data_IF_730281447891
#
_entry.id   IF_730281447891
#
_cell.length_a   1.000
_cell.length_b   1.000
_cell.length_c   1.000
_cell.angle_alpha   90.00
_cell.angle_beta   90.00
_cell.angle_gamma   90.00
#
_symmetry.space_group_name_H-M   'P 1'
#
loop_
_entity.id
_entity.type
_entity.pdbx_description
1 polymer ?
#
# COMPACT_ATOMS: atom_id res chain seq x y z
N UNK A 1 8.67 -19.85 30.19
CA UNK A 1 8.18 -19.49 28.13
C UNK A 1 9.72 -18.88 27.98
N UNK A 2 9.55 -17.46 28.73
CA UNK A 2 10.52 -16.65 28.35
C UNK A 2 11.74 -17.21 27.57
N UNK A 3 12.62 -17.77 28.27
CA UNK A 3 13.66 -18.41 28.04
C UNK A 3 13.68 -19.90 26.61
N UNK A 4 12.62 -20.07 26.83
CA UNK A 4 12.02 -21.14 25.49
C UNK A 4 12.43 -20.74 24.16
N UNK A 5 11.37 -18.91 24.85
CA UNK A 5 11.74 -18.30 22.86
C UNK A 5 12.73 -17.77 22.94
N UNK A 6 13.33 -17.32 23.63
CA UNK A 6 14.96 -17.02 23.50
C UNK A 6 16.21 -17.87 22.54
N UNK A 7 15.88 -19.85 22.90
CA UNK A 7 16.35 -20.50 22.98
C UNK A 7 16.09 -21.31 21.87
N UNK A 8 14.86 -20.92 21.07
CA UNK A 8 14.58 -22.34 20.37
C UNK A 8 13.58 -20.70 18.86
N UNK A 9 13.55 -19.61 19.01
CA UNK A 9 12.59 -18.60 18.75
C UNK A 9 10.79 -19.38 18.78
N UNK A 10 10.28 -18.57 17.47
CA UNK A 10 8.65 -18.79 18.04
C UNK A 10 8.43 -19.46 17.06
N UNK A 11 9.28 -20.33 15.76
CA UNK A 11 9.12 -20.82 14.89
C UNK A 11 9.25 -22.31 15.69
N UNK A 12 9.84 -22.71 17.06
CA UNK A 12 9.61 -23.79 17.98
C UNK A 12 8.17 -23.91 18.75
N UNK A 13 7.42 -23.18 17.99
CA UNK A 13 5.81 -22.79 18.88
C UNK A 13 5.01 -23.10 17.79
N UNK A 14 3.49 -23.73 17.95
CA UNK A 14 2.55 -24.12 16.83
C UNK A 14 2.57 -22.55 16.54
N UNK A 15 1.96 -22.39 14.92
CA UNK A 15 2.42 -20.96 14.21
C UNK A 15 0.87 -19.83 15.03
N UNK A 16 -0.30 -20.63 15.14
CA UNK A 16 -1.50 -20.12 15.62
C UNK A 16 -1.35 -19.41 17.05
N UNK A 17 -0.34 -20.41 17.39
CA UNK A 17 0.15 -19.86 19.06
C UNK A 17 0.86 -18.19 19.13
N UNK A 18 1.61 -17.81 18.09
CA UNK A 18 2.15 -16.41 18.04
C UNK A 18 1.34 -15.87 16.78
N UNK A 19 1.04 -15.98 16.09
CA UNK A 19 0.78 -15.64 15.02
C UNK A 19 -0.37 -14.65 14.65
N UNK A 20 -1.33 -14.59 16.10
CA UNK A 20 -2.18 -13.39 17.06
C UNK A 20 -1.52 -12.65 17.48
N UNK A 21 -0.59 -12.72 18.03
CA UNK A 21 1.03 -11.54 18.51
C UNK A 21 1.19 -10.90 17.50
N UNK A 22 1.47 -11.24 16.60
CA UNK A 22 2.24 -10.04 15.35
C UNK A 22 1.34 -8.59 15.17
N UNK A 23 2.23 -7.48 15.90
CA UNK A 23 1.82 -6.03 15.40
C UNK A 23 2.04 -5.71 14.26
N UNK A 24 0.49 -6.03 13.41
CA UNK A 24 0.43 -5.84 12.15
C UNK A 24 0.56 -4.00 12.08
N UNK A 25 0.51 -2.72 12.96
CA UNK A 25 0.70 -1.89 12.66
C UNK A 25 2.51 -1.43 12.42
N UNK A 26 3.17 -2.30 13.44
CA UNK A 26 4.61 -2.42 13.53
C UNK A 26 5.35 -3.13 12.16
N UNK A 27 4.69 -4.08 11.38
CA UNK A 27 4.81 -4.29 10.30
C UNK A 27 4.49 -3.60 9.35
N UNK A 28 3.07 -2.69 8.92
CA UNK A 28 2.92 -1.97 8.27
C UNK A 28 4.03 -0.24 8.04
N UNK A 29 4.88 -0.27 9.43
CA UNK A 29 5.29 0.70 9.39
C UNK A 29 6.73 0.65 9.17
N UNK A 30 7.05 -0.33 8.94
CA UNK A 30 8.34 -1.36 8.59
C UNK A 30 8.39 -1.43 6.52
N UNK A 31 7.21 -1.62 6.31
CA UNK A 31 7.23 -1.65 5.42
C UNK A 31 7.09 -0.79 4.29
N UNK A 32 6.53 0.67 4.90
CA UNK A 32 5.83 1.29 4.18
C UNK A 32 6.64 2.50 3.28
N UNK A 33 7.75 2.00 3.53
CA UNK A 33 8.81 2.96 2.11
C UNK A 33 8.60 2.45 0.76
N UNK A 34 8.96 0.16 1.45
CA UNK A 34 8.58 -0.20 0.10
C UNK A 34 7.56 -0.46 -0.84
N UNK A 35 6.19 -0.03 0.16
CA UNK A 35 4.96 -0.02 -0.44
C UNK A 35 4.76 1.26 -1.50
N UNK A 36 5.39 2.17 -0.87
CA UNK A 36 5.26 3.53 -0.99
C UNK A 36 5.88 3.60 -2.88
N UNK A 37 7.56 3.16 -2.54
CA UNK A 37 8.53 2.81 -3.98
C UNK A 37 7.26 1.80 -5.05
N UNK A 38 6.89 0.67 -4.76
CA UNK A 38 5.76 0.16 -5.57
C UNK A 38 4.86 0.54 -6.33
N UNK A 39 4.18 1.41 -5.54
CA UNK A 39 3.11 2.25 -5.97
C UNK A 39 3.14 2.97 -6.90
N UNK A 40 4.51 3.86 -5.99
CA UNK A 40 5.23 4.76 -7.41
C UNK A 40 5.84 4.54 -8.60
N UNK A 41 6.29 3.27 -8.70
CA UNK A 41 6.72 2.92 -9.72
C UNK A 41 6.02 1.92 -10.79
N UNK A 42 4.83 1.28 -10.16
CA UNK A 42 3.85 1.24 -11.07
C UNK A 42 2.27 1.39 -10.28
N UNK A 43 2.10 2.79 -10.74
CA UNK A 43 0.48 3.71 -10.17
C UNK A 43 -0.36 3.05 -10.91
N UNK A 44 -0.55 2.49 -12.52
CA UNK A 44 -1.62 1.68 -12.90
C UNK A 44 -2.29 0.58 -12.28
N UNK A 45 -1.52 -0.40 -11.23
CA UNK A 45 -1.73 -1.39 -10.85
C UNK A 45 -2.52 -1.21 -9.84
N UNK A 46 -2.63 -0.17 -8.95
CA UNK A 46 -3.55 0.19 -7.56
C UNK A 46 -4.30 1.74 -7.98
N UNK A 47 -4.62 2.37 -8.79
CA UNK A 47 -5.06 3.55 -8.96
C UNK A 47 -5.57 3.38 -10.27
N UNK A 48 -7.48 4.11 -10.34
CA UNK A 48 -7.96 4.04 -11.26
C UNK A 48 -7.52 5.11 -12.01
N UNK A 49 -7.53 4.83 -13.81
CA UNK A 49 -6.95 5.52 -14.66
C UNK A 49 -8.00 6.34 -15.36
N UNK A 50 -9.08 6.88 -14.51
CA UNK A 50 -10.10 8.09 -14.83
C UNK A 50 -10.14 8.79 -13.87
N UNK A 51 -10.10 8.85 -12.92
CA UNK A 51 -10.45 9.19 -11.66
C UNK A 51 -9.11 9.94 -10.26
N UNK A 52 -7.93 8.78 -11.05
CA UNK A 52 -6.79 9.33 -10.00
C UNK A 52 -5.93 9.75 -11.19
N UNK A 53 -6.14 10.37 -12.18
CA UNK A 53 -5.29 11.05 -12.64
C UNK A 53 -6.26 12.63 -13.55
N UNK A 54 -4.82 13.54 -13.33
CA UNK A 54 -5.52 15.23 -13.81
C UNK A 54 -4.19 15.76 -14.81
N UNK A 55 -4.59 16.59 -15.18
CA UNK A 55 -3.68 17.05 -16.18
C UNK A 55 -2.51 17.63 -15.46
N UNK A 56 -1.80 17.35 -16.50
CA UNK A 56 -0.08 18.19 -15.44
C UNK A 56 -0.16 19.49 -15.47
N UNK A 57 0.17 20.18 -14.71
CA UNK A 57 0.48 21.79 -15.19
C UNK A 57 0.88 22.47 -16.03
N UNK A 58 1.80 21.74 -17.16
CA UNK A 58 1.84 21.87 -18.46
C UNK A 58 1.34 22.09 -19.07
N UNK A 59 0.14 21.12 -19.28
CA UNK A 59 -0.91 20.73 -20.12
C UNK A 59 -1.91 21.70 -19.61
N UNK A 60 -1.71 22.04 -18.23
CA UNK A 60 -3.14 22.84 -17.97
C UNK A 60 -3.40 24.49 -18.62
N UNK A 61 -1.64 24.93 -18.62
CA UNK A 61 -1.35 26.11 -18.97
C UNK A 61 -1.45 26.01 -20.51
N UNK A 62 -1.02 25.20 -21.46
CA UNK A 62 -0.89 24.93 -22.73
C UNK A 62 -2.46 25.15 -23.59
N UNK A 63 -3.78 24.28 -22.58
CA UNK A 63 -4.96 24.58 -22.74
C UNK A 63 -5.32 25.75 -22.42
N UNK A 64 -5.58 26.50 -21.44
CA UNK A 64 -5.72 27.79 -21.52
C UNK A 64 -5.18 28.90 -22.31
N UNK A 65 -3.94 28.67 -22.74
CA UNK A 65 -3.41 29.34 -24.07
C UNK A 65 -4.19 29.08 -25.40
N UNK A 66 -4.24 28.10 -25.29
CA UNK A 66 -5.74 27.72 -26.90
C UNK A 66 -7.02 28.16 -26.89
N UNK A 67 -7.40 27.78 -25.48
CA UNK A 67 -8.88 28.60 -25.55
C UNK A 67 -9.08 29.53 -25.51
N UNK A 68 -7.69 30.85 -24.79
CA UNK A 68 -7.60 32.47 -24.56
C UNK A 68 -7.26 32.66 -26.55
N UNK A 69 -6.69 32.07 -26.75
CA UNK A 69 -6.50 32.34 -28.96
C UNK A 69 -7.55 31.98 -29.41
N UNK A 70 -8.72 30.49 -29.33
CA UNK A 70 -9.89 30.42 -29.84
C UNK A 70 -11.03 31.65 -29.54
N UNK A 71 -11.14 32.23 -28.32
CA UNK A 71 -11.58 32.87 -27.54
C UNK A 71 -11.34 34.48 -28.29
N UNK A 72 -10.12 34.85 -28.21
CA UNK A 72 -9.75 36.40 -29.54
C UNK A 72 -10.36 36.05 -31.00
N UNK A 73 -10.00 34.88 -31.59
CA UNK A 73 -10.64 34.69 -32.74
C UNK A 73 -11.98 34.53 -33.09
N UNK A 74 -12.98 34.05 -31.89
CA UNK A 74 -14.28 34.29 -32.30
C UNK A 74 -14.78 35.55 -32.05
N UNK A 75 -14.15 36.55 -31.19
CA UNK A 75 -14.68 37.41 -30.96
C UNK A 75 -14.22 38.55 -32.27
N UNK A 76 -12.91 37.96 -32.79
CA UNK A 76 -12.89 38.90 -33.86
C UNK A 76 -13.55 38.49 -35.09
N UNK A 77 -14.49 37.20 -35.13
CA UNK A 77 -15.57 36.97 -35.92
C UNK A 77 -16.65 37.68 -36.24
N UNK A 78 -17.30 38.34 -35.22
CA UNK A 78 -18.30 38.81 -34.70
C UNK A 78 -18.02 40.66 -35.58
N UNK A 79 -16.83 40.66 -36.28
CA UNK A 79 -16.70 42.11 -36.39
C UNK A 79 -16.26 41.90 -37.68
N UNK A 80 -15.91 40.83 -38.51
CA UNK A 80 -15.18 40.84 -39.80
C UNK A 80 -16.26 40.76 -40.64
N UNK A 81 -16.66 41.40 -41.96
CA UNK A 81 -17.80 41.65 -42.86
C UNK A 81 -17.21 40.93 -44.18
N UNK A 82 -15.70 40.67 -44.44
CA UNK A 82 -15.62 40.02 -45.48
C UNK A 82 -15.18 38.26 -45.39
N UNK A 83 -16.08 37.51 -46.52
CA UNK A 83 -16.30 36.32 -46.78
C UNK A 83 -14.33 35.90 -46.39
N UNK A 84 -13.51 36.47 -46.89
CA UNK A 84 -12.37 35.53 -47.07
C UNK A 84 -11.63 35.55 -45.78
N UNK A 85 -12.08 36.35 -44.90
CA UNK A 85 -11.19 36.87 -43.35
C UNK A 85 -11.99 36.04 -42.65
N UNK A 86 -13.56 35.47 -42.36
CA UNK A 86 -14.24 34.59 -42.03
C UNK A 86 -13.59 33.61 -42.23
N UNK A 87 -13.47 32.92 -43.80
CA UNK A 87 -12.76 31.57 -43.71
C UNK A 87 -11.42 31.43 -43.32
N UNK A 88 -10.42 32.25 -43.59
CA UNK A 88 -9.16 32.17 -42.24
C UNK A 88 -9.59 32.03 -40.81
N UNK A 89 -10.49 32.78 -40.17
CA UNK A 89 -10.58 33.11 -39.16
C UNK A 89 -10.86 31.42 -38.45
N UNK A 90 -11.89 30.87 -39.00
CA UNK A 90 -12.74 30.05 -39.35
C UNK A 90 -11.41 28.43 -39.29
N UNK A 91 -11.00 28.35 -40.44
CA UNK A 91 -9.87 27.43 -40.28
C UNK A 91 -8.46 27.65 -39.19
N UNK A 92 -8.08 29.00 -38.56
CA UNK A 92 -7.40 29.05 -37.73
C UNK A 92 -8.15 28.51 -36.12
N UNK A 93 -8.96 28.52 -35.92
CA UNK A 93 -10.06 28.18 -35.00
C UNK A 93 -10.21 26.49 -34.88
N UNK A 94 -10.27 26.07 -36.02
CA UNK A 94 -10.54 24.50 -36.05
C UNK A 94 -9.43 24.17 -36.06
N UNK A 95 -8.22 24.61 -36.59
CA UNK A 95 -6.93 24.05 -36.23
C UNK A 95 -6.51 23.73 -34.34
N UNK A 96 -6.77 24.90 -34.05
CA UNK A 96 -6.45 25.05 -32.47
C UNK A 96 -7.79 24.27 -31.62
N UNK A 97 -8.74 23.82 -31.98
CA UNK A 97 -9.84 23.11 -31.78
C UNK A 97 -9.17 21.75 -32.27
N UNK A 98 -8.21 21.32 -32.79
CA UNK A 98 -7.97 19.92 -32.83
C UNK A 98 -6.60 19.57 -32.27
N UNK A 99 -5.94 20.67 -31.93
CA UNK A 99 -4.18 20.58 -31.13
C UNK A 99 -4.77 21.25 -29.88
N UNK A 100 -6.30 21.44 -29.66
CA UNK A 100 -6.66 21.38 -27.83
C UNK A 100 -7.16 19.83 -27.61
N UNK A 101 -7.79 19.54 -28.58
CA UNK A 101 -7.97 17.67 -28.70
C UNK A 101 -6.75 17.07 -28.52
N UNK A 102 -5.80 17.12 -28.80
CA UNK A 102 -5.04 16.24 -29.44
C UNK A 102 -4.11 16.35 -27.96
N UNK A 103 -4.09 17.32 -27.09
CA UNK A 103 -3.47 17.43 -25.82
C UNK A 103 -4.44 16.64 -24.63
N UNK A 104 -5.86 17.01 -25.10
CA UNK A 104 -6.70 15.95 -23.80
C UNK A 104 -6.82 14.58 -24.01
N UNK A 105 -6.45 14.05 -25.69
CA UNK A 105 -6.55 12.23 -26.13
C UNK A 105 -4.81 11.89 -25.66
N UNK A 106 -3.89 12.98 -25.65
CA UNK A 106 -2.47 12.42 -25.29
C UNK A 106 -1.94 11.94 -24.25
N UNK A 107 -2.09 10.76 -23.42
CA UNK A 107 -1.64 10.23 -22.15
C UNK A 107 -0.67 10.58 -21.38
N UNK A 108 0.45 11.52 -22.09
CA UNK A 108 1.79 12.24 -20.85
C UNK A 108 1.12 13.57 -20.53
N UNK A 109 -0.28 13.78 -20.96
CA UNK A 109 -1.05 15.09 -20.45
C UNK A 109 -1.27 14.88 -19.22
N UNK A 110 -1.19 14.08 -18.78
CA UNK A 110 -1.68 13.43 -17.41
C UNK A 110 -0.80 12.53 -16.42
N UNK A 111 -0.85 13.65 -15.23
CA UNK A 111 -0.27 12.81 -14.19
C UNK A 111 -1.04 12.13 -13.10
N UNK A 112 -0.40 11.19 -12.21
CA UNK A 112 -1.27 10.39 -10.94
C UNK A 112 -1.37 11.68 -10.30
N UNK A 113 -2.35 11.89 -9.27
CA UNK A 113 -2.56 12.54 -8.38
C UNK A 113 -2.04 12.04 -7.02
N UNK A 114 -1.14 12.83 -6.12
CA UNK A 114 -0.86 12.81 -4.98
C UNK A 114 -1.72 12.31 -4.28
N UNK A 115 -2.98 12.61 -4.15
CA UNK A 115 -4.17 12.73 -2.98
C UNK A 115 -4.22 10.53 -3.67
N UNK A 116 -4.45 10.34 -4.90
CA UNK A 116 -4.83 8.99 -4.90
C UNK A 116 -3.11 8.03 -4.75
N UNK A 117 -2.31 8.66 -5.28
CA UNK A 117 -0.97 8.11 -4.43
C UNK A 117 -1.28 7.55 -2.76
N UNK A 118 -1.39 8.53 -2.48
CA UNK A 118 -1.38 8.68 -0.87
C UNK A 118 -2.50 7.67 -0.42
N UNK A 119 -3.63 7.40 -1.26
CA UNK A 119 -4.57 6.25 -1.00
C UNK A 119 -4.23 5.12 -0.96
N UNK A 120 -3.52 4.67 -2.10
CA UNK A 120 -3.03 3.63 -3.00
C UNK A 120 -2.28 2.78 -1.68
N UNK A 121 -1.37 3.97 -1.38
CA UNK A 121 -0.46 3.28 -0.22
C UNK A 121 -1.26 3.23 0.86
N UNK A 122 -2.13 3.60 1.51
CA UNK A 122 -2.72 3.31 3.02
C UNK A 122 -3.97 2.38 2.62
N UNK A 123 -4.81 1.75 1.40
CA UNK A 123 -5.27 0.69 1.42
C UNK A 123 -4.45 -0.15 1.70
N UNK A 124 -3.03 -0.48 0.95
CA UNK A 124 -2.07 -1.55 1.07
C UNK A 124 -1.59 -1.38 2.39
N UNK A 125 -1.28 -0.70 3.10
CA UNK A 125 -1.20 -0.82 4.20
C UNK A 125 -2.21 -1.41 4.90
N UNK A 126 -3.15 -0.79 4.73
CA UNK A 126 -4.41 -1.61 5.81
C UNK A 126 -4.92 -3.65 5.21
N UNK A 127 -4.33 -3.45 4.11
CA UNK A 127 -3.85 -5.04 3.73
C UNK A 127 -2.86 -5.49 5.11
N UNK A 128 -2.00 -5.22 4.82
CA UNK A 128 -0.91 -5.28 5.74
C UNK A 128 -0.88 -5.82 7.47
N UNK A 129 -1.94 -4.90 7.65
CA UNK A 129 -2.11 -4.93 9.45
C UNK A 129 -3.37 -5.86 9.42
N UNK A 130 -4.36 -5.99 7.95
CA UNK A 130 -5.15 -7.38 8.18
C UNK A 130 -4.46 -8.82 8.30
N UNK A 131 -3.25 -8.61 7.41
CA UNK A 131 -3.11 -10.06 7.07
C UNK A 131 -1.35 -9.76 6.93
N UNK A 132 -0.45 -9.23 8.64
CA UNK A 132 0.67 -9.29 8.56
C UNK A 132 1.47 -10.35 8.11
N UNK A 133 1.09 -11.56 8.49
CA UNK A 133 2.00 -12.76 8.39
C UNK A 133 2.31 -13.01 6.75
N UNK A 134 1.79 -12.49 5.71
CA UNK A 134 1.49 -12.59 3.99
C UNK A 134 3.04 -11.65 3.90
N UNK A 135 2.51 -10.61 4.37
CA UNK A 135 3.73 -9.55 4.69
C UNK A 135 5.15 -9.64 5.26
N UNK A 136 5.12 -10.36 6.00
CA UNK A 136 6.27 -11.05 6.51
C UNK A 136 6.95 -12.26 5.47
N UNK A 137 6.70 -13.13 5.16
CA UNK A 137 6.55 -14.03 4.09
C UNK A 137 7.23 -13.32 2.83
N UNK A 138 6.82 -12.57 2.19
CA UNK A 138 6.87 -11.65 1.35
C UNK A 138 8.25 -11.07 0.71
N UNK A 139 8.09 -10.31 2.49
CA UNK A 139 9.59 -9.64 2.33
C UNK A 139 11.07 -10.28 3.20
N UNK A 140 10.83 -11.84 3.54
CA UNK A 140 11.44 -12.38 4.63
C UNK A 140 12.06 -11.90 5.40
N UNK A 141 10.97 -11.25 6.31
CA UNK A 141 11.77 -10.43 7.53
C UNK A 141 11.35 -11.33 8.75
N UNK A 142 12.27 -10.92 9.73
CA UNK A 142 12.16 -11.75 10.45
C UNK A 142 11.25 -11.61 12.09
N UNK A 143 10.01 -12.61 11.94
CA UNK A 143 8.86 -12.49 12.76
C UNK A 143 9.41 -12.25 14.10
N UNK A 144 10.12 -12.29 14.76
CA UNK A 144 10.45 -12.21 16.07
C UNK A 144 10.77 -10.62 16.25
N UNK A 145 10.63 -9.91 15.30
CA UNK A 145 11.07 -8.05 15.65
C UNK A 145 9.88 -7.32 15.59
N UNK A 146 8.50 -8.35 15.22
CA UNK A 146 7.09 -7.97 15.24
C UNK A 146 6.17 -8.46 16.26
N UNK A 147 6.63 -9.00 17.13
CA UNK A 147 5.86 -10.03 17.88
C UNK A 147 6.22 -9.71 19.59
N UNK A 148 5.00 -8.56 20.44
CA UNK A 148 5.46 -8.26 21.59
C UNK A 148 5.25 -9.61 22.75
N UNK A 149 6.73 -10.11 22.70
CA UNK A 149 7.03 -10.99 23.63
C UNK A 149 6.57 -11.36 24.64
N UNK A 150 6.31 -10.40 25.71
CA UNK A 150 5.61 -10.30 27.16
C UNK A 150 4.43 -10.92 27.14
N UNK A 151 3.81 -10.10 25.87
CA UNK A 151 1.86 -10.50 25.83
C UNK A 151 1.94 -11.85 25.30
N UNK A 152 2.49 -12.40 23.96
CA UNK A 152 2.90 -14.15 23.78
C UNK A 152 3.72 -14.77 24.92
N UNK A 153 4.17 -14.34 25.92
CA UNK A 153 4.87 -15.44 27.06
C UNK A 153 3.35 -15.15 28.07
N UNK A 154 2.54 -14.34 28.55
CA UNK A 154 1.55 -13.92 28.76
C UNK A 154 0.59 -14.85 28.50
N UNK A 155 -0.20 -14.64 27.65
CA UNK A 155 -0.77 -16.43 26.64
C UNK A 155 -0.61 -17.43 26.65
N UNK A 156 0.52 -17.84 26.30
CA UNK A 156 0.85 -19.08 26.26
C UNK A 156 0.64 -19.45 28.17
N UNK A 157 1.16 -19.29 29.13
CA UNK A 157 1.05 -19.31 30.54
C UNK A 157 -0.17 -19.47 30.60
N UNK A 158 -1.59 -18.52 30.54
CA UNK A 158 -2.46 -18.50 30.69
C UNK A 158 -3.70 -19.19 30.30
N UNK A 159 -3.23 -19.45 28.82
CA UNK A 159 -4.12 -20.77 28.09
C UNK A 159 -4.11 -21.73 28.39
N UNK A 160 -4.88 -22.56 28.58
CA UNK A 160 -5.35 -23.78 29.01
C UNK A 160 -4.16 -24.74 28.07
N UNK A 161 -2.87 -25.54 28.95
CA UNK A 161 -1.95 -26.59 28.35
C UNK A 161 -1.39 -25.63 27.49
N UNK A 162 -0.13 -25.50 28.43
CA UNK A 162 0.83 -25.39 27.85
C UNK A 162 1.76 -26.43 26.91
N UNK A 163 1.49 -27.55 26.35
CA UNK A 163 1.58 -28.37 25.72
C UNK A 163 1.20 -28.09 23.91
N UNK A 164 -0.15 -27.30 24.34
CA UNK A 164 -1.01 -26.68 23.10
C UNK A 164 -0.20 -25.01 22.55
N UNK A 165 0.38 -24.50 22.79
CA UNK A 165 1.53 -23.51 22.47
C UNK A 165 2.58 -24.16 22.09
N UNK A 166 3.34 -25.50 22.83
CA UNK A 166 4.18 -26.49 22.35
C UNK A 166 3.94 -27.57 21.27
N UNK A 167 2.87 -27.34 20.84
CA UNK A 167 2.45 -28.60 19.74
C UNK A 167 3.75 -29.04 18.89
N UNK A 168 4.13 -27.80 18.20
CA UNK A 168 5.20 -28.48 17.43
C UNK A 168 5.96 -29.33 17.62
N UNK A 169 6.47 -29.40 19.09
CA UNK A 169 7.33 -30.87 19.87
C UNK A 169 6.39 -32.05 19.86
N UNK A 170 5.41 -31.68 20.93
CA UNK A 170 4.98 -33.51 21.04
C UNK A 170 3.53 -32.72 21.66
N UNK A 171 3.16 -31.46 21.66
CA UNK A 171 1.83 -31.30 22.07
C UNK A 171 1.17 -31.88 23.53
N UNK A 172 2.41 -32.05 24.62
CA UNK A 172 1.84 -33.22 25.98
C UNK A 172 2.99 -32.35 26.91
N UNK A 173 2.11 -31.85 27.85
CA UNK A 173 2.73 -31.17 29.12
C UNK A 173 2.60 -32.36 30.02
N UNK A 174 4.28 -32.19 30.17
CA UNK A 174 4.66 -33.78 31.40
C UNK A 174 5.18 -32.72 32.52
N UNK A 175 4.34 -32.85 34.14
CA UNK A 175 4.36 -32.32 34.83
C UNK A 175 5.43 -33.24 35.94
N UNK A 176 6.53 -32.63 36.52
CA UNK A 176 7.28 -33.54 37.48
C UNK A 176 7.26 -32.62 38.44
N UNK A 177 6.63 -32.62 39.79
CA UNK A 177 7.66 -32.60 41.13
C UNK A 177 8.75 -32.79 41.42
N UNK A 178 9.92 -31.75 42.27
CA UNK A 178 10.74 -32.10 42.73
C UNK A 178 11.20 -31.29 43.10
N UNK A 179 11.67 -31.16 44.79
CA UNK A 179 12.11 -30.11 45.72
C UNK A 179 11.24 -29.29 45.84
N UNK A 180 10.17 -29.65 46.24
CA UNK A 180 9.07 -28.82 46.67
C UNK A 180 8.15 -27.85 45.52
N UNK A 181 8.82 -27.78 44.13
CA UNK A 181 7.90 -27.63 43.34
C UNK A 181 7.83 -28.09 42.07
N UNK A 182 7.08 -27.39 40.92
CA UNK A 182 6.60 -27.93 39.93
C UNK A 182 7.09 -27.92 38.78
N UNK A 183 7.88 -29.07 37.96
CA UNK A 183 8.42 -28.78 36.68
C UNK A 183 7.70 -29.17 35.75
N UNK A 184 7.80 -28.17 34.85
CA UNK A 184 7.10 -28.57 32.95
C UNK A 184 8.48 -28.94 31.99
N UNK A 185 7.95 -30.49 31.26
CA UNK A 185 8.68 -30.54 30.89
C UNK A 185 8.80 -30.80 29.49
N UNK A 186 9.31 -30.30 28.59
CA UNK A 186 8.95 -30.45 26.97
C UNK A 186 10.01 -31.28 26.20
N UNK A 187 9.44 -31.56 25.11
CA UNK A 187 10.72 -32.29 24.86
C UNK A 187 10.95 -31.38 23.50
N UNK A 188 12.58 -31.04 23.48
CA UNK A 188 12.77 -30.36 22.68
C UNK A 188 13.28 -31.10 21.52
N UNK A 189 13.14 -31.18 20.01
CA UNK A 189 13.51 -32.19 19.28
C UNK A 189 14.78 -33.21 18.95
#
# INVERSE_FOLDING_TARGET
VRNLVDDIGYEGFAEWAWSSHIDGDEVADYIEDYIRQDVDESPESYLDEYEDRELTQESKEQLEAIEEQIGDYTDELEYVDNESDIDELTDQIQVLEDELQEIKDDEDSYEWTDEGIEQAVENKLDEVRSDPMEYIQMYELEVDNFIDQDDFVKNVISSDGRGNGLAGYDGEENEVYYDDEWFYIYRIG
#
